data_IF_751350859955
#
_entry.id   IF_751350859955
#
_cell.length_a   1.000
_cell.length_b   1.000
_cell.length_c   1.000
_cell.angle_alpha   90.00
_cell.angle_beta   90.00
_cell.angle_gamma   90.00
#
_symmetry.space_group_name_H-M   'P 1'
#
loop_
_entity.id
_entity.type
_entity.pdbx_description
1 polymer ?
#
# COMPACT_ATOMS: atom_id res chain seq x y z
N UNK A 1 8.63 -1.13 -5.78
CA UNK A 1 8.78 -2.52 -6.63
C UNK A 1 8.40 -3.69 -5.50
N UNK A 2 6.74 -3.65 -5.53
CA UNK A 2 6.59 -4.85 -4.97
C UNK A 2 5.79 -4.87 -3.50
N UNK A 3 4.96 -5.23 -2.53
CA UNK A 3 5.03 -4.69 -1.57
C UNK A 3 5.61 -4.69 -0.32
N UNK A 4 6.96 -5.32 -0.91
CA UNK A 4 8.29 -5.07 -0.03
C UNK A 4 8.74 -3.59 0.46
N UNK A 5 8.79 -2.44 -0.27
CA UNK A 5 9.12 -1.43 -0.63
C UNK A 5 7.48 -0.91 -0.97
N UNK A 6 6.61 -0.89 -0.97
CA UNK A 6 5.61 -0.06 -1.09
C UNK A 6 5.32 0.90 0.06
N UNK A 7 5.78 1.03 1.15
CA UNK A 7 5.40 1.82 2.14
C UNK A 7 6.56 3.34 1.51
N UNK A 8 7.33 3.50 0.69
CA UNK A 8 8.65 4.55 0.57
C UNK A 8 7.62 5.36 0.18
N UNK A 9 6.65 5.65 -0.88
CA UNK A 9 5.62 6.56 -1.41
C UNK A 9 4.91 7.09 -0.06
N UNK A 10 4.22 6.43 1.04
CA UNK A 10 3.64 7.08 1.76
C UNK A 10 5.08 7.39 2.90
N UNK A 11 5.86 7.19 3.32
CA UNK A 11 6.71 8.50 3.86
C UNK A 11 7.17 9.45 3.58
N UNK A 12 7.40 9.20 1.81
CA UNK A 12 7.71 10.75 0.88
C UNK A 12 6.24 11.10 1.18
N UNK A 13 4.84 10.95 1.30
CA UNK A 13 4.14 11.55 1.04
C UNK A 13 4.17 11.87 2.24
N UNK A 14 4.23 11.19 3.20
CA UNK A 14 4.05 11.98 4.99
C UNK A 14 4.99 13.39 5.34
N UNK A 15 6.45 12.89 4.77
CA UNK A 15 7.15 14.28 4.89
C UNK A 15 7.14 15.29 4.39
N UNK A 16 6.68 14.82 2.78
CA UNK A 16 6.10 16.50 2.09
C UNK A 16 5.10 17.11 2.82
N UNK A 17 4.07 16.24 3.50
CA UNK A 17 2.87 17.16 3.96
C UNK A 17 3.19 17.66 5.24
N UNK A 18 4.17 16.97 6.30
CA UNK A 18 4.69 17.89 7.24
C UNK A 18 5.52 19.51 6.86
N UNK A 19 6.14 18.89 6.06
CA UNK A 19 7.19 19.71 5.49
C UNK A 19 6.67 20.15 3.75
N UNK A 20 6.15 20.93 3.04
CA UNK A 20 6.29 21.12 1.55
C UNK A 20 7.77 21.72 1.24
N UNK A 21 8.58 22.02 1.66
CA UNK A 21 9.69 22.14 0.75
C UNK A 21 10.31 20.21 0.88
N UNK A 22 10.34 20.00 1.88
CA UNK A 22 11.51 18.75 1.42
C UNK A 22 10.05 17.44 0.54
N UNK A 23 10.83 16.89 -0.22
CA UNK A 23 10.26 16.35 -1.29
C UNK A 23 9.66 16.67 -2.48
N UNK A 24 9.59 18.03 -2.41
CA UNK A 24 8.45 19.36 -3.20
C UNK A 24 8.65 18.61 -4.95
N UNK A 25 9.80 18.50 -5.64
CA UNK A 25 9.57 17.63 -6.43
C UNK A 25 10.05 16.51 -7.20
N UNK A 26 9.91 15.53 -5.96
CA UNK A 26 10.10 13.86 -6.14
C UNK A 26 8.85 13.06 -6.11
N UNK A 27 9.05 12.46 -7.41
CA UNK A 27 8.06 11.81 -8.08
C UNK A 27 8.53 10.26 -7.75
N UNK A 28 7.28 9.69 -7.36
CA UNK A 28 7.12 8.50 -6.85
C UNK A 28 6.33 7.59 -7.58
N UNK A 29 6.70 6.07 -7.87
CA UNK A 29 6.46 5.07 -8.76
C UNK A 29 5.79 3.80 -8.57
N UNK A 30 5.04 3.27 -8.03
CA UNK A 30 5.15 1.55 -7.80
C UNK A 30 4.67 0.89 -8.79
N UNK A 31 5.16 -0.37 -8.60
CA UNK A 31 5.02 -1.48 -9.70
C UNK A 31 4.49 -2.66 -9.05
N UNK A 32 3.74 -3.07 -9.51
CA UNK A 32 2.76 -4.14 -8.98
C UNK A 32 2.75 -5.65 -9.42
N UNK A 33 3.67 -6.54 -9.42
CA UNK A 33 3.48 -7.81 -9.86
C UNK A 33 2.25 -8.61 -9.87
N UNK A 34 1.71 -9.09 -8.66
CA UNK A 34 0.43 -9.55 -8.49
C UNK A 34 -0.41 -8.89 -7.76
N UNK A 35 -1.78 -8.91 -7.56
CA UNK A 35 -2.68 -8.47 -6.99
C UNK A 35 -2.50 -9.70 -5.41
N UNK A 36 -2.62 -11.11 -5.75
CA UNK A 36 -2.72 -12.08 -4.22
C UNK A 36 -1.61 -11.84 -3.38
N UNK A 37 -0.43 -11.68 -3.51
CA UNK A 37 0.63 -11.40 -2.70
C UNK A 37 0.79 -9.70 -2.10
N UNK A 38 0.11 -9.39 -1.11
CA UNK A 38 0.22 -7.97 -0.78
C UNK A 38 0.99 -7.51 0.30
N UNK A 39 1.92 -8.13 1.07
CA UNK A 39 2.28 -7.81 2.30
C UNK A 39 1.48 -7.53 3.34
N UNK A 40 0.63 -8.60 3.95
CA UNK A 40 -0.10 -8.39 5.02
C UNK A 40 0.44 -8.49 6.01
N UNK A 41 0.28 -7.69 7.02
CA UNK A 41 1.09 -7.95 8.36
C UNK A 41 -0.32 -7.70 9.74
N UNK A 42 0.14 -8.53 10.76
CA UNK A 42 -0.61 -7.93 12.05
C UNK A 42 -0.80 -6.59 12.32
N UNK A 43 -1.57 -5.99 12.88
CA UNK A 43 -1.84 -4.33 13.21
C UNK A 43 -1.27 -4.58 14.62
N UNK A 44 -0.50 -3.31 14.97
CA UNK A 44 -0.07 -3.52 15.97
C UNK A 44 0.01 -1.47 16.38
N UNK A 45 -0.53 -1.38 17.76
CA UNK A 45 -0.46 -0.12 17.66
C UNK A 45 0.36 0.84 18.03
N UNK A 46 1.42 0.36 17.99
CA UNK A 46 2.68 1.14 17.72
C UNK A 46 3.40 1.53 16.13
N UNK A 47 2.33 0.96 15.42
CA UNK A 47 3.66 0.93 13.78
C UNK A 47 3.29 2.54 13.45
N UNK A 48 2.71 3.83 13.89
CA UNK A 48 2.19 4.68 13.73
C UNK A 48 3.65 5.39 14.22
N UNK A 49 4.04 4.97 15.49
CA UNK A 49 4.84 5.75 16.10
C UNK A 49 6.76 5.12 15.56
N UNK A 50 6.67 3.73 15.54
CA UNK A 50 7.73 2.99 14.50
C UNK A 50 8.13 3.67 13.05
N UNK A 51 7.09 3.56 12.42
CA UNK A 51 7.11 4.52 10.71
C UNK A 51 7.43 5.86 10.94
N UNK A 52 7.53 6.23 12.34
CA UNK A 52 6.97 8.18 12.09
C UNK A 52 6.24 8.61 11.16
N UNK A 53 5.16 8.47 11.38
CA UNK A 53 3.77 8.92 10.69
C UNK A 53 2.49 9.39 11.25
N UNK A 54 1.63 10.03 10.96
CA UNK A 54 0.48 10.43 11.93
C UNK A 54 -0.52 9.39 11.70
N UNK A 55 -1.37 8.75 12.84
CA UNK A 55 -1.83 7.41 12.48
C UNK A 55 -2.79 7.36 11.54
N UNK A 56 -3.29 8.37 10.82
CA UNK A 56 -3.95 8.16 9.80
C UNK A 56 -3.46 7.54 8.33
N UNK A 57 -2.20 7.52 8.55
CA UNK A 57 -1.01 6.64 7.05
C UNK A 57 -1.50 5.05 7.74
N UNK A 58 -1.33 4.72 9.20
CA UNK A 58 -1.74 3.27 9.06
C UNK A 58 -3.45 3.07 8.70
N UNK A 59 -3.92 3.97 9.51
CA UNK A 59 -5.53 3.56 9.18
C UNK A 59 -5.53 2.98 7.90
N UNK A 60 -5.12 4.18 6.83
CA UNK A 60 -5.69 4.61 5.44
C UNK A 60 -4.99 3.04 5.05
N UNK A 61 -3.99 2.21 5.33
CA UNK A 61 -3.33 1.07 5.10
C UNK A 61 -3.74 -0.23 5.84
N UNK A 62 -5.06 -0.13 6.51
CA UNK A 62 -5.28 -1.07 7.39
C UNK A 62 -6.91 -1.38 7.18
N UNK A 63 -7.16 -3.10 7.16
CA UNK A 63 -8.36 -3.35 6.35
C UNK A 63 -8.88 -4.65 7.36
N UNK A 64 -10.17 -4.83 7.56
CA UNK A 64 -10.37 -6.34 7.68
C UNK A 64 -10.28 -6.92 6.91
N UNK A 65 -8.90 -8.15 6.95
CA UNK A 65 -9.07 -9.41 5.89
C UNK A 65 -8.03 -10.11 6.41
N UNK A 66 -8.30 -10.82 5.72
CA UNK A 66 -6.66 -12.41 6.05
C UNK A 66 -5.60 -11.91 5.75
N UNK A 67 -4.97 -12.54 7.24
CA UNK A 67 -3.47 -12.17 7.21
C UNK A 67 -2.51 -13.22 5.78
N UNK A 68 -3.58 -14.37 5.82
CA UNK A 68 -2.61 -15.69 4.87
C UNK A 68 -3.89 -15.20 3.62
N UNK A 69 -3.48 -15.48 2.41
CA UNK A 69 -4.18 -15.78 1.17
C UNK A 69 -5.07 -16.54 1.69
N UNK A 70 -6.17 -16.44 0.64
CA UNK A 70 -7.20 -17.93 0.90
C UNK A 70 -8.64 -17.02 1.61
N UNK A 71 -9.54 -17.87 0.35
CA UNK A 71 -11.12 -16.41 0.88
C UNK A 71 -12.03 -17.21 2.47
N UNK A 72 -11.58 -18.67 2.83
CA UNK A 72 -12.29 -19.07 3.75
C UNK A 72 -10.82 -18.86 5.37
N UNK A 73 -10.03 -18.01 5.05
CA UNK A 73 -9.52 -17.45 6.46
C UNK A 73 -10.33 -16.42 7.02
N UNK A 74 -9.74 -16.48 8.47
CA UNK A 74 -10.35 -15.22 9.12
C UNK A 74 -9.84 -13.80 8.71
N UNK A 75 -10.83 -13.10 8.90
CA UNK A 75 -10.81 -11.92 8.37
C UNK A 75 -10.13 -11.12 10.00
N UNK A 76 -9.63 -10.54 10.06
CA UNK A 76 -8.92 -9.64 11.19
C UNK A 76 -8.15 -8.52 10.82
N UNK A 77 -7.67 -7.19 12.05
CA UNK A 77 -7.33 -5.78 11.49
C UNK A 77 -5.70 -6.11 10.78
N UNK A 78 -5.41 -5.98 9.71
CA UNK A 78 -4.61 -6.31 9.04
C UNK A 78 -4.08 -4.79 7.98
N UNK A 79 -2.68 -4.95 8.73
CA UNK A 79 -1.42 -3.74 7.63
C UNK A 79 -1.86 -4.29 6.32
N UNK A 80 -1.99 -3.67 5.06
CA UNK A 80 -1.47 -3.97 3.78
C UNK A 80 -0.54 -3.27 3.24
N UNK A 81 0.80 -3.64 3.61
CA UNK A 81 1.71 -2.28 2.57
C UNK A 81 1.58 -2.38 1.02
N UNK A 82 0.97 -3.36 0.11
CA UNK A 82 0.83 -2.78 -1.14
C UNK A 82 -0.23 -1.74 -1.11
N UNK A 83 -1.61 -1.50 -0.20
CA UNK A 83 -2.27 -0.68 -0.10
C UNK A 83 -1.56 1.02 -0.67
N UNK A 84 -0.40 0.91 0.49
CA UNK A 84 0.64 2.05 0.65
C UNK A 84 0.71 2.48 -0.82
N UNK A 85 1.21 1.44 -1.37
CA UNK A 85 1.99 1.87 -2.67
C UNK A 85 1.27 2.29 -4.21
N UNK A 86 -0.12 1.82 -3.89
CA UNK A 86 -0.98 1.89 -4.66
C UNK A 86 -1.80 3.58 -4.37
N UNK A 87 -1.80 3.94 -3.10
CA UNK A 87 -2.60 4.64 -2.65
C UNK A 87 -1.69 6.53 -2.40
N UNK A 88 -0.13 6.16 -2.39
CA UNK A 88 0.55 7.24 -1.67
C UNK A 88 1.72 7.34 -3.22
N UNK A 89 1.54 6.48 -4.19
CA UNK A 89 2.80 6.79 -5.58
C UNK A 89 2.14 7.56 -6.49
N UNK A 90 2.74 8.53 -7.33
CA UNK A 90 2.35 9.22 -8.16
C UNK A 90 1.55 8.85 -9.19
N UNK A 91 2.53 7.54 -9.46
CA UNK A 91 2.00 6.28 -10.63
C UNK A 91 1.60 4.91 -9.80
N UNK A 92 1.06 4.29 -10.23
CA UNK A 92 0.67 2.95 -10.09
C UNK A 92 0.64 1.95 -11.33
N UNK A 93 2.02 0.97 -11.25
CA UNK A 93 2.15 0.24 -12.71
C UNK A 93 2.04 -1.22 -12.48
N UNK A 94 1.99 -1.82 -13.34
CA UNK A 94 2.21 -3.35 -13.59
C UNK A 94 2.78 -3.83 -14.76
N UNK A 95 2.76 -5.18 -14.96
CA UNK A 95 3.52 -5.63 -15.65
C UNK A 95 3.42 -6.03 -17.13
N UNK A 96 1.77 -5.66 -17.69
CA UNK A 96 1.62 -5.31 -18.66
C UNK A 96 0.22 -4.48 -18.89
N UNK A 97 -0.32 -4.57 -20.20
CA UNK A 97 -1.34 -3.84 -20.57
C UNK A 97 -2.88 -4.61 -19.94
N UNK A 98 -2.85 -5.59 -20.84
CA UNK A 98 -3.62 -6.82 -20.35
C UNK A 98 -3.44 -7.06 -18.45
N UNK A 99 -3.05 -6.73 -17.85
CA UNK A 99 -2.89 -6.82 -16.42
C UNK A 99 -3.50 -5.54 -15.56
N UNK A 100 -2.77 -4.69 -16.56
CA UNK A 100 -3.28 -3.06 -16.01
C UNK A 100 -5.08 -3.26 -16.28
N UNK A 101 -5.32 -3.90 -17.13
CA UNK A 101 -6.90 -3.44 -17.43
C UNK A 101 -7.31 -4.74 -16.77
N UNK A 102 -7.26 -5.87 -16.41
CA UNK A 102 -7.84 -6.67 -15.22
C UNK A 102 -7.81 -5.92 -13.89
N UNK A 103 -6.52 -5.34 -13.27
CA UNK A 103 -6.56 -5.01 -12.18
C UNK A 103 -7.66 -3.68 -11.98
N UNK A 104 -7.85 -2.95 -12.92
CA UNK A 104 -9.16 -1.39 -12.79
C UNK A 104 -10.08 -2.04 -13.56
N UNK A 105 -10.33 -3.06 -13.93
CA UNK A 105 -12.05 -3.62 -14.70
C UNK A 105 -12.39 -4.53 -13.77
N UNK A 106 -11.91 -5.65 -12.89
CA UNK A 106 -12.51 -6.89 -12.70
C UNK A 106 -12.34 -6.68 -11.17
N UNK A 107 -13.13 -6.85 -10.10
CA UNK A 107 -13.08 -6.36 -8.70
C UNK A 107 -12.85 -7.12 -8.37
N UNK A 108 -12.58 -8.90 -8.72
CA UNK A 108 -12.24 -10.09 -7.79
C UNK A 108 -10.86 -10.21 -8.11
N UNK A 109 -10.08 -9.28 -9.21
CA UNK A 109 -8.75 -9.35 -9.37
C UNK A 109 -7.70 -7.68 -9.56
N UNK A 110 -8.99 -7.10 -9.18
CA UNK A 110 -7.93 -5.63 -8.70
C UNK A 110 -7.86 -5.87 -6.94
N UNK A 111 -7.13 -5.00 -6.46
CA UNK A 111 -6.52 -4.94 -5.14
C UNK A 111 -7.44 -3.61 -4.28
#
# INVERSE_FOLDING_TARGET
NDWHSALVPMFIHAQRSADPTMWKDTKTTFLCHNAVFQGRFEYEESLAQVFDVPQQYIDSITFMMPLKVGKYNKKVKTVNTMAAGIRYADRALTVSPSYAKECATDPEKGV
#
